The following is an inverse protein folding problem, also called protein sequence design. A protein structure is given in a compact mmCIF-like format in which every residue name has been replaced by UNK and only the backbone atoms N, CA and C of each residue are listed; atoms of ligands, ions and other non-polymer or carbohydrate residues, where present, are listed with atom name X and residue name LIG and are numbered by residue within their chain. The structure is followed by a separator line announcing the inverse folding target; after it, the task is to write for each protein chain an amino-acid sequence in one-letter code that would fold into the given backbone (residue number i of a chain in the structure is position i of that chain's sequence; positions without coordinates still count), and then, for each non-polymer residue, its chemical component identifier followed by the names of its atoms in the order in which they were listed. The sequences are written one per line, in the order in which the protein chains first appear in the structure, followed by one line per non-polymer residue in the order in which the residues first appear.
data_IF_982545054822
#
_entry.id   IF_982545054822
#
_cell.length_a   1.000
_cell.length_b   1.000
_cell.length_c   1.000
_cell.angle_alpha   90.00
_cell.angle_beta   90.00
_cell.angle_gamma   90.00
#
_symmetry.space_group_name_H-M   'P 1'
#
loop_
_entity.id
_entity.type
_entity.pdbx_description
1 polymer ?
#
# COMPACT_ATOMS: atom_id res chain seq x y z
N UNK A 1 -1.01 -13.81 5.08
CA UNK A 1 0.25 -13.99 3.82
C UNK A 1 0.79 -12.81 3.49
N UNK A 2 1.87 -11.72 3.71
CA UNK A 2 2.10 -10.70 3.97
C UNK A 2 1.34 -9.72 2.54
N UNK A 3 1.40 -10.18 1.37
CA UNK A 3 0.44 -10.02 -0.36
C UNK A 3 -0.38 -9.98 -0.32
N UNK A 4 -1.32 -10.06 1.38
CA UNK A 4 -2.42 -10.10 0.71
C UNK A 4 -3.01 -8.38 0.67
N UNK A 5 -2.19 -7.70 1.45
CA UNK A 5 -2.50 -6.42 1.65
C UNK A 5 -1.88 -5.51 0.23
N UNK A 6 -1.55 -6.39 -0.46
CA UNK A 6 -0.40 -5.46 -2.19
C UNK A 6 -1.53 -5.74 -2.80
N UNK A 7 -2.70 -4.80 -3.65
CA UNK A 7 -2.70 -4.89 -5.09
C UNK A 7 -1.80 -4.12 -6.11
N UNK A 8 -2.49 -5.27 -7.01
CA UNK A 8 -1.70 -4.14 -8.90
C UNK A 8 -3.14 -3.58 -9.22
N UNK A 9 -2.54 -2.54 -9.81
CA UNK A 9 -3.39 -1.56 -10.28
C UNK A 9 -3.31 -2.21 -12.26
N UNK A 10 -4.65 -2.55 -12.59
CA UNK A 10 -4.39 -3.12 -14.22
C UNK A 10 -4.62 -1.99 -14.92
N UNK A 11 -4.53 -2.29 -16.33
CA UNK A 11 -4.39 -1.13 -17.59
C UNK A 11 -6.10 -0.55 -17.65
N UNK A 12 -6.92 -0.85 -16.81
CA UNK A 12 -8.82 -0.58 -16.66
C UNK A 12 -8.64 -0.36 -15.64
N UNK A 13 -7.80 0.28 -14.70
CA UNK A 13 -8.19 0.68 -13.32
C UNK A 13 -8.56 -0.10 -12.48
N UNK A 14 -8.82 -1.46 -12.30
CA UNK A 14 -9.44 -2.26 -11.62
C UNK A 14 -8.15 -2.79 -10.78
N UNK A 15 -8.39 -3.09 -9.59
CA UNK A 15 -7.50 -3.98 -8.62
C UNK A 15 -7.34 -5.32 -8.53
N UNK A 16 -6.24 -6.15 -8.47
CA UNK A 16 -6.04 -7.46 -8.19
C UNK A 16 -5.07 -7.37 -6.94
N UNK A 17 -5.45 -8.75 -6.49
CA UNK A 17 -4.82 -8.62 -4.96
C UNK A 17 -3.31 -9.20 -5.63
N UNK A 18 -2.54 -9.61 -5.02
CA UNK A 18 -0.87 -10.23 -5.23
C UNK A 18 -1.12 -11.49 -5.28
N UNK A 19 -1.34 -11.62 -3.76
CA UNK A 19 -1.87 -13.24 -3.32
C UNK A 19 -3.09 -13.90 -4.19
N UNK A 20 -3.40 -13.79 -5.13
CA UNK A 20 -4.15 -14.15 -5.97
C UNK A 20 -3.98 -14.67 -7.39
N UNK A 21 -2.74 -14.07 -7.46
CA UNK A 21 -2.17 -14.50 -9.27
C UNK A 21 -1.00 -15.72 -8.83
N UNK A 22 -1.54 -16.68 -10.19
CA UNK A 22 -0.73 -17.49 -10.50
C UNK A 22 0.00 -17.89 -11.39
N UNK A 23 -0.38 -16.75 -12.45
CA UNK A 23 1.05 -16.87 -13.48
C UNK A 23 1.07 -14.90 -13.70
N UNK A 24 2.22 -14.68 -14.38
CA UNK A 24 2.18 -13.21 -15.20
C UNK A 24 2.98 -13.88 -16.70
N UNK A 25 2.40 -13.35 -17.48
CA UNK A 25 2.41 -13.68 -18.75
C UNK A 25 2.42 -12.38 -19.80
N UNK A 26 3.44 -12.60 -20.83
CA UNK A 26 2.99 -11.62 -22.19
C UNK A 26 2.81 -12.12 -23.38
N UNK A 27 1.98 -12.11 -24.13
CA UNK A 27 1.60 -12.01 -25.43
C UNK A 27 1.35 -11.13 -26.31
N UNK A 28 1.13 -11.38 -27.32
CA UNK A 28 0.62 -10.13 -28.28
C UNK A 28 -0.49 -9.89 -28.21
N UNK A 29 -1.67 -8.67 -28.72
CA UNK A 29 -2.57 -8.66 -28.97
C UNK A 29 -2.75 -9.38 -30.10
N UNK A 30 -4.24 -10.02 -30.14
CA UNK A 30 -4.78 -10.67 -31.01
C UNK A 30 -4.86 -9.52 -32.33
N UNK A 31 -4.59 -10.16 -33.36
CA UNK A 31 -4.38 -9.00 -34.81
C UNK A 31 -6.04 -8.35 -35.18
N UNK A 32 -5.92 -7.51 -34.94
CA UNK A 32 -7.62 -6.82 -35.23
C UNK A 32 -7.24 -5.20 -36.13
N UNK A 33 -7.79 -5.54 -37.33
CA UNK A 33 -7.66 -5.36 -38.71
C UNK A 33 -7.63 -3.53 -38.30
N UNK A 34 -6.03 -3.12 -39.12
CA UNK A 34 -5.73 -1.92 -38.66
C UNK A 34 -5.20 -1.40 -37.31
N UNK A 35 -5.36 -2.61 -36.26
CA UNK A 35 -4.25 -1.55 -35.44
C UNK A 35 -3.01 -2.08 -35.24
N UNK A 36 -2.23 -0.55 -34.75
CA UNK A 36 -0.67 -1.15 -34.08
C UNK A 36 -0.60 -2.39 -33.49
N UNK A 37 0.17 -3.41 -33.68
CA UNK A 37 0.32 -4.21 -32.96
C UNK A 37 0.89 -3.96 -31.35
N UNK A 38 -0.05 -4.72 -30.23
CA UNK A 38 0.88 -4.14 -29.14
C UNK A 38 1.08 -5.43 -28.17
N UNK A 39 2.31 -5.80 -27.29
CA UNK A 39 2.52 -6.80 -26.51
C UNK A 39 1.49 -6.44 -25.39
N UNK A 40 1.06 -7.52 -24.75
CA UNK A 40 0.31 -7.47 -23.10
C UNK A 40 1.08 -8.04 -22.17
N UNK A 41 1.22 -7.37 -20.92
CA UNK A 41 1.81 -7.62 -19.81
C UNK A 41 0.23 -8.27 -19.08
N UNK A 42 0.14 -9.41 -18.93
CA UNK A 42 -0.79 -9.67 -18.08
C UNK A 42 -0.91 -10.48 -16.67
N UNK A 43 -1.75 -10.55 -15.93
CA UNK A 43 -1.56 -11.81 -14.43
C UNK A 43 -2.48 -12.46 -14.74
N UNK A 44 -2.12 -14.01 -14.34
CA UNK A 44 -3.63 -14.40 -14.16
C UNK A 44 -4.12 -14.41 -13.05
N UNK A 45 -5.33 -14.71 -12.99
CA UNK A 45 -5.97 -15.25 -11.62
C UNK A 45 -7.17 -16.38 -11.75
N UNK A 46 -6.81 -17.22 -10.80
CA UNK A 46 -8.27 -18.48 -10.84
C UNK A 46 -9.26 -17.76 -10.12
N UNK A 47 -10.24 -18.10 -11.21
CA UNK A 47 -11.73 -17.47 -11.06
C UNK A 47 -13.06 -18.77 -11.19
N UNK A 48 -13.95 -18.88 -10.44
CA UNK A 48 -14.75 -19.98 -10.29
C UNK A 48 -15.56 -19.65 -11.50
N UNK A 49 -15.40 -20.99 -12.09
CA UNK A 49 -16.22 -20.90 -13.15
C UNK A 49 -17.61 -21.80 -13.40
N UNK A 50 -18.66 -21.74 -13.07
CA UNK A 50 -19.96 -22.05 -13.07
C UNK A 50 -20.36 -22.26 -11.76
N UNK A 51 -21.08 -23.73 -11.99
CA UNK A 51 -21.67 -23.87 -10.27
C UNK A 51 -20.26 -25.22 -9.85
N UNK A 52 -20.45 -24.71 -8.75
CA UNK A 52 -19.49 -25.84 -7.91
C UNK A 52 -20.36 -27.61 -7.81
N UNK A 53 -19.61 -28.88 -7.89
CA UNK A 53 -20.01 -29.77 -7.74
C UNK A 53 -19.58 -30.70 -6.50
N UNK A 54 -20.03 -31.86 -5.59
CA UNK A 54 -19.52 -32.47 -5.28
C UNK A 54 -17.87 -32.85 -5.00
N UNK A 55 -17.52 -32.01 -5.72
CA UNK A 55 -16.06 -32.40 -5.77
C UNK A 55 -15.09 -30.81 -5.86
N UNK A 56 -16.21 -30.12 -5.78
CA UNK A 56 -15.48 -28.65 -5.30
C UNK A 56 -16.21 -27.60 -6.28
N UNK A 57 -15.26 -26.48 -6.73
CA UNK A 57 -15.49 -25.56 -7.56
C UNK A 57 -14.40 -25.64 -8.58
N UNK A 58 -14.78 -25.82 -10.16
CA UNK A 58 -14.01 -25.46 -10.62
C UNK A 58 -13.64 -24.07 -11.11
N UNK A 59 -11.72 -23.76 -11.57
CA UNK A 59 -11.41 -22.44 -11.84
C UNK A 59 -11.46 -22.67 -12.75
N UNK A 60 -11.31 -21.41 -13.56
CA UNK A 60 -10.93 -21.21 -14.55
C UNK A 60 -9.93 -19.88 -14.60
N UNK A 61 -8.92 -19.83 -15.84
CA UNK A 61 -8.24 -18.54 -15.75
C UNK A 61 -8.57 -17.26 -16.63
N UNK A 62 -8.43 -16.55 -15.28
CA UNK A 62 -8.93 -14.99 -15.98
C UNK A 62 -7.27 -14.04 -15.86
N UNK A 63 -7.01 -13.69 -17.31
CA UNK A 63 -6.08 -12.60 -17.91
C UNK A 63 -6.58 -11.27 -17.39
N UNK A 64 -6.30 -10.10 -16.98
CA UNK A 64 -6.04 -9.54 -16.41
C UNK A 64 -4.70 -8.25 -16.39
N UNK A 65 -5.11 -7.56 -17.86
CA UNK A 65 -3.95 -6.98 -18.46
C UNK A 65 -3.49 -5.42 -17.13
N UNK A 66 -2.32 -5.63 -17.29
CA UNK A 66 -1.22 -4.53 -16.07
C UNK A 66 -0.83 -3.43 -17.05
N UNK A 67 0.03 -3.93 -18.17
CA UNK A 67 0.35 -2.84 -19.40
C UNK A 67 0.35 -3.37 -20.77
N UNK A 68 -0.18 -2.48 -21.75
CA UNK A 68 0.65 -2.56 -23.14
C UNK A 68 1.89 -2.00 -23.72
N UNK A 69 2.73 -2.51 -24.11
CA UNK A 69 3.56 -1.54 -24.75
C UNK A 69 4.09 -1.69 -26.29
N UNK A 70 4.20 -0.84 -26.93
CA UNK A 70 4.50 -1.00 -28.58
C UNK A 70 5.65 -2.61 -28.77
N UNK A 71 6.82 -3.07 -28.07
CA UNK A 71 7.69 -3.56 -27.76
C UNK A 71 7.58 -4.52 -26.79
N UNK A 72 7.87 -5.94 -26.92
CA UNK A 72 8.29 -7.35 -26.50
C UNK A 72 8.85 -7.14 -25.09
N UNK A 73 8.06 -6.85 -23.80
CA UNK A 73 8.78 -6.34 -22.41
C UNK A 73 8.93 -8.09 -21.95
N UNK A 74 10.19 -8.49 -22.63
CA UNK A 74 10.37 -9.97 -22.42
C UNK A 74 11.05 -10.02 -20.85
N UNK A 75 11.39 -8.85 -19.75
CA UNK A 75 11.75 -9.10 -18.41
C UNK A 75 10.61 -8.84 -17.30
N UNK A 76 9.63 -8.51 -17.97
CA UNK A 76 8.72 -7.84 -17.17
C UNK A 76 7.79 -8.89 -16.13
N UNK A 77 7.67 -10.24 -16.58
CA UNK A 77 7.42 -11.43 -15.47
C UNK A 77 8.17 -11.34 -14.33
N UNK A 78 9.89 -11.37 -14.99
CA UNK A 78 10.40 -11.74 -13.85
C UNK A 78 10.41 -10.46 -13.03
N UNK A 79 10.75 -9.02 -13.72
CA UNK A 79 10.73 -7.60 -12.42
C UNK A 79 9.77 -8.13 -11.44
N UNK A 80 8.78 -8.19 -12.01
CA UNK A 80 7.57 -8.12 -10.95
C UNK A 80 7.18 -8.86 -10.04
N UNK A 81 7.84 -10.27 -10.59
CA UNK A 81 8.09 -11.58 -9.51
C UNK A 81 9.21 -11.29 -8.86
N UNK A 82 10.22 -10.54 -8.60
CA UNK A 82 11.02 -10.27 -7.70
C UNK A 82 10.42 -8.94 -7.25
N UNK A 83 9.55 -7.67 -7.72
CA UNK A 83 9.76 -6.99 -6.84
C UNK A 83 8.38 -7.39 -5.58
N UNK A 84 7.29 -8.53 -6.47
CA UNK A 84 6.35 -9.17 -4.94
C UNK A 84 7.34 -10.24 -4.17
N UNK A 85 8.14 -10.77 -4.55
CA UNK A 85 9.01 -11.08 -3.47
C UNK A 85 9.87 -10.37 -2.71
N UNK A 86 10.50 -8.92 -2.77
CA UNK A 86 10.91 -8.39 -1.98
C UNK A 86 9.72 -7.77 -1.24
N UNK A 87 8.27 -7.50 -1.25
CA UNK A 87 7.35 -6.55 -0.41
C UNK A 87 6.83 -7.78 0.36
N UNK A 88 6.48 -8.86 0.35
CA UNK A 88 6.48 -10.51 0.72
C UNK A 88 7.02 -10.74 2.21
N UNK A 89 8.62 -10.34 2.14
CA UNK A 89 8.57 -9.89 3.60
C UNK A 89 8.42 -8.90 4.32
N UNK A 90 8.39 -8.05 3.97
CA UNK A 90 8.01 -6.61 4.60
C UNK A 90 6.59 -6.15 5.27
N UNK A 91 5.90 -6.95 4.83
CA UNK A 91 4.21 -7.32 5.39
C UNK A 91 3.96 -5.73 5.12
N UNK A 92 4.11 -5.20 3.76
CA UNK A 92 3.35 -3.55 3.86
C UNK A 92 2.49 -3.81 2.38
N UNK A 93 1.18 -3.30 3.16
CA UNK A 93 -0.29 -2.51 2.75
C UNK A 93 0.37 -1.42 1.29
N UNK A 94 -0.70 -1.42 0.14
CA UNK A 94 -0.05 -0.73 -0.89
C UNK A 94 -0.69 -1.20 -2.00
N UNK A 95 0.10 -0.75 -2.96
CA UNK A 95 -0.34 -0.65 -4.51
C UNK A 95 0.52 -0.33 -5.49
N UNK A 96 0.70 -1.52 -6.67
CA UNK A 96 1.73 -1.62 -7.11
C UNK A 96 1.12 -0.89 -8.74
N UNK A 97 1.71 -0.45 -9.26
CA UNK A 97 1.51 0.92 -10.46
C UNK A 97 2.42 0.19 -11.49
N UNK A 98 2.06 0.09 -12.72
CA UNK A 98 2.30 -0.25 -13.53
C UNK A 98 2.95 0.92 -14.76
N UNK A 99 4.12 1.21 -15.64
CA UNK A 99 4.36 2.27 -16.31
C UNK A 99 5.58 1.66 -17.34
N UNK A 100 4.71 2.23 -18.33
CA UNK A 100 5.50 2.03 -19.88
C UNK A 100 5.90 3.22 -20.52
N UNK A 101 7.33 3.00 -20.07
CA UNK A 101 8.55 4.11 -20.81
C UNK A 101 8.28 4.23 -22.79
N UNK A 102 8.67 5.37 -23.37
CA UNK A 102 8.36 5.40 -24.56
C UNK A 102 9.87 4.53 -25.08
N UNK A 103 9.76 3.96 -26.28
CA UNK A 103 11.10 3.46 -26.64
C UNK A 103 12.46 4.83 -26.79
N UNK A 104 13.51 4.17 -25.91
CA UNK A 104 14.28 5.19 -26.77
C UNK A 104 15.29 5.61 -27.94
N UNK A 105 14.61 6.82 -28.33
CA UNK A 105 14.99 8.00 -29.49
C UNK A 105 16.11 6.48 -30.14
N UNK A 106 16.37 7.28 -31.13
CA UNK A 106 17.35 6.87 -32.43
C UNK A 106 18.98 6.69 -31.95
N UNK A 107 19.59 7.26 -30.78
CA UNK A 107 20.97 7.44 -30.29
C UNK A 107 20.48 6.31 -28.97
N UNK A 108 19.92 5.33 -28.78
CA UNK A 108 20.08 4.70 -27.67
C UNK A 108 20.83 3.42 -28.24
N UNK A 109 21.63 3.75 -27.97
CA UNK A 109 23.29 2.69 -27.84
C UNK A 109 22.71 1.39 -27.67
N UNK A 110 23.59 0.39 -28.30
CA UNK A 110 23.68 -1.26 -29.13
C UNK A 110 23.15 -1.60 -27.73
N UNK A 111 22.71 -1.71 -26.28
CA UNK A 111 22.19 -2.97 -25.26
C UNK A 111 20.69 -2.24 -24.59
N UNK A 112 20.07 -1.10 -25.28
CA UNK A 112 19.08 -0.54 -25.01
C UNK A 112 17.95 -1.25 -25.38
N UNK A 113 17.80 -2.36 -25.17
CA UNK A 113 16.38 -3.41 -25.11
C UNK A 113 15.04 -2.92 -24.75
N UNK A 114 13.97 -3.09 -25.51
CA UNK A 114 12.84 -2.53 -25.86
C UNK A 114 12.39 -1.86 -24.69
N UNK A 115 11.22 -1.07 -24.51
CA UNK A 115 10.29 -0.35 -23.90
C UNK A 115 9.87 -0.96 -22.24
N UNK A 116 10.83 -0.65 -21.43
CA UNK A 116 10.80 -1.32 -20.33
C UNK A 116 9.45 -0.79 -19.51
N UNK A 117 8.60 -1.68 -19.14
CA UNK A 117 7.60 -1.71 -18.29
C UNK A 117 8.38 -1.99 -16.81
N UNK A 118 8.29 -0.69 -16.43
CA UNK A 118 8.42 -1.02 -14.70
C UNK A 118 7.03 -0.55 -13.46
N UNK A 119 7.52 -1.48 -12.63
CA UNK A 119 6.70 -1.64 -11.47
C UNK A 119 6.79 -0.87 -10.71
N UNK A 120 6.21 -0.47 -9.85
CA UNK A 120 6.35 0.95 -9.19
C UNK A 120 5.22 0.45 -7.61
N UNK A 121 6.01 0.53 -6.31
CA UNK A 121 4.90 0.35 -4.97
C UNK A 121 4.80 1.86 -4.78
N UNK A 122 3.73 2.16 -3.75
CA UNK A 122 3.18 2.63 -2.99
C UNK A 122 2.35 2.28 -1.87
N UNK A 123 3.18 2.26 -1.03
CA UNK A 123 2.51 2.20 0.40
C UNK A 123 0.81 2.94 0.46
N UNK A 124 0.33 2.09 1.45
CA UNK A 124 -0.63 2.80 2.10
C UNK A 124 -0.19 3.20 3.30
N UNK A 125 -0.11 4.54 3.71
CA UNK A 125 0.24 5.34 4.95
C UNK A 125 -0.39 4.95 5.86
N UNK A 126 0.07 4.22 6.80
CA UNK A 126 -0.88 3.75 8.39
C UNK A 126 -1.24 5.18 8.81
N UNK A 127 -2.67 5.13 8.78
CA UNK A 127 -3.38 6.48 10.04
C UNK A 127 -2.39 6.30 11.29
N UNK A 128 -1.70 6.65 12.13
CA UNK A 128 -1.74 6.51 13.09
C UNK A 128 -3.16 6.46 13.86
N UNK A 129 -3.28 5.59 14.85
CA UNK A 129 -4.57 5.88 15.65
C UNK A 129 -4.14 7.02 16.75
N UNK A 130 -5.12 7.95 17.21
CA UNK A 130 -4.79 9.18 17.94
C UNK A 130 -4.61 8.74 19.32
N UNK A 131 -4.90 7.05 19.78
CA UNK A 131 -5.33 6.99 21.07
C UNK A 131 -4.64 6.32 21.79
N UNK A 132 -3.01 6.22 21.54
CA UNK A 132 -1.60 5.54 21.87
C UNK A 132 -0.98 7.01 22.61
N UNK A 133 -0.99 8.10 22.78
CA UNK A 133 -0.35 8.67 23.68
C UNK A 133 -0.82 9.28 24.85
N UNK A 134 -2.23 8.73 25.22
CA UNK A 134 -2.65 8.95 26.81
C UNK A 134 -2.36 7.53 27.93
N UNK A 135 -1.99 6.55 27.87
CA UNK A 135 -2.32 5.65 28.39
C UNK A 135 -0.79 5.22 29.02
N UNK A 136 0.42 6.30 29.63
CA UNK A 136 1.28 5.65 30.35
C UNK A 136 2.12 7.05 30.93
N UNK A 137 1.47 7.59 31.86
CA UNK A 137 2.56 8.45 33.38
C UNK A 137 1.58 8.87 34.28
N UNK A 138 1.41 8.06 34.65
CA UNK A 138 0.58 8.38 36.15
C UNK A 138 0.17 7.14 37.31
N UNK A 139 1.04 6.44 37.40
CA UNK A 139 1.08 5.89 38.41
C UNK A 139 2.45 4.62 38.80
N UNK A 140 3.39 5.87 39.30
CA UNK A 140 4.62 4.72 39.96
C UNK A 140 4.49 5.15 41.42
N UNK A 141 4.25 3.81 42.18
CA UNK A 141 3.54 3.64 43.61
C UNK A 141 4.95 3.14 44.43
N UNK A 142 5.06 4.51 45.69
CA UNK A 142 5.81 4.03 46.70
C UNK A 142 5.09 3.76 47.99
N UNK A 143 5.44 2.25 48.26
CA UNK A 143 5.03 1.77 49.54
C UNK A 143 6.41 1.49 50.27
N UNK A 144 6.60 1.03 51.84
CA UNK A 144 6.18 1.37 52.79
C UNK A 144 6.67 1.76 54.22
N UNK A 145 6.43 2.28 54.97
CA UNK A 145 6.67 2.77 56.69
C UNK A 145 7.95 3.34 57.19
N UNK A 146 7.65 4.30 57.95
CA UNK A 146 7.11 4.51 59.29
C UNK A 146 6.97 5.84 60.17
N UNK A 147 6.77 6.18 61.51
CA UNK A 147 6.20 6.92 61.67
C UNK A 147 6.70 8.43 62.36
N UNK A 148 6.03 9.30 62.79
CA UNK A 148 6.17 10.96 63.63
C UNK A 148 6.91 12.00 62.74
N UNK A 149 6.38 13.84 63.33
CA UNK A 149 5.69 13.71 64.29
C UNK A 149 5.05 15.06 63.58
N UNK A 150 4.01 15.74 64.77
CA UNK A 150 3.38 16.70 65.11
C UNK A 150 2.63 18.11 64.35
N UNK A 151 1.77 18.14 64.33
CA UNK A 151 1.34 19.62 64.47
C UNK A 151 1.59 20.54 64.75
N UNK A 152 1.65 21.99 64.94
CA UNK A 152 0.80 22.77 64.24
C UNK A 152 1.07 24.07 63.77
N UNK A 153 0.26 25.22 63.06
CA UNK A 153 0.18 26.24 63.21
C UNK A 153 0.45 27.38 62.69
N UNK A 154 -0.29 28.88 62.61
CA UNK A 154 0.18 29.89 62.36
C UNK A 154 0.71 30.65 60.63
N UNK A 155 0.11 31.37 59.87
CA UNK A 155 -0.52 32.96 60.35
C UNK A 155 -1.25 33.56 59.33
N UNK A 156 -2.03 34.25 59.35
CA UNK A 156 -2.46 34.99 58.54
C UNK A 156 -2.88 35.26 57.14
N UNK A 157 -4.28 35.77 56.74
CA UNK A 157 -4.76 36.04 55.60
C UNK A 157 -4.76 38.22 55.84
N UNK A 158 -5.23 38.87 55.69
CA UNK A 158 -5.62 39.11 53.72
C UNK A 158 -5.17 39.87 53.40
N UNK A 159 -5.73 40.28 51.72
CA UNK A 159 -5.30 41.80 51.12
C UNK A 159 -6.50 41.86 49.79
N UNK A 160 -7.42 43.13 49.85
CA UNK A 160 -8.01 43.53 49.33
C UNK A 160 -7.83 43.49 47.57
N UNK A 161 -9.37 43.36 47.14
CA UNK A 161 -10.07 44.93 46.20
C UNK A 161 -9.14 44.85 44.44
N UNK A 162 -9.89 45.44 43.84
CA UNK A 162 -11.08 45.13 43.04
C UNK A 162 -10.93 45.71 41.95
N UNK A 163 -12.26 46.22 41.36
CA UNK A 163 -12.44 47.06 40.06
C UNK A 163 -12.04 45.90 38.76
N UNK A 164 -13.16 45.88 37.61
CA UNK A 164 -14.23 46.40 37.44
C UNK A 164 -13.78 46.77 35.73
N UNK A 165 -14.19 46.32 34.54
CA UNK A 165 -15.28 46.52 33.55
C UNK A 165 -13.67 47.02 32.43
N UNK A 166 -14.34 46.69 31.34
CA UNK A 166 -15.64 46.40 30.07
C UNK A 166 -14.74 46.16 28.96
N UNK A 167 -15.25 45.15 28.33
CA UNK A 167 -16.22 45.03 26.70
C UNK A 167 -15.22 45.88 25.78
N UNK A 168 -15.79 45.87 24.63
CA UNK A 168 -15.82 45.76 23.08
C UNK A 168 -14.88 45.59 22.27
N UNK A 169 -15.05 44.28 21.22
CA UNK A 169 -15.24 44.76 19.96
C UNK A 169 -14.41 45.38 19.32
N UNK A 170 -13.62 44.09 18.69
CA UNK A 170 -14.15 44.22 16.55
C UNK A 170 -13.36 43.13 15.90
#
# INVERSE_FOLDING_TARGET
MSLEHVWLQMCDGGLVRADRISEIVVRPTPAVYGGTPRWLVDVVVPTPAGAGDRHGWRTGSLHRTLAQSPVEPREAPLDLARLLAQLDPLDTAGVVTTRVDAPAGPHADRDAGAAPVRFLFSSFRAAVPADARDASTGADERDPADPRQEKPSRREAPGSDAVRAAAGAH
#
